data_IF_528030034255
#
_entry.id   IF_528030034255
#
_cell.length_a   1.000
_cell.length_b   1.000
_cell.length_c   1.000
_cell.angle_alpha   90.00
_cell.angle_beta   90.00
_cell.angle_gamma   90.00
#
_symmetry.space_group_name_H-M   'P 1'
#
loop_
_entity.id
_entity.type
_entity.pdbx_description
1 polymer ?
#
# COMPACT_ATOMS: atom_id res chain seq x y z
N UNK A 1 12.35 -3.67 -17.26
CA UNK A 1 12.19 -2.68 -16.18
C UNK A 1 11.65 -3.28 -14.90
N UNK A 2 12.41 -3.07 -13.41
CA UNK A 2 10.85 -3.19 -12.45
C UNK A 2 9.94 -2.77 -12.26
N UNK A 3 8.84 -2.95 -11.25
CA UNK A 3 7.69 -2.01 -10.91
C UNK A 3 8.03 -1.89 -9.68
N UNK A 4 7.94 -0.51 -9.58
CA UNK A 4 7.97 0.52 -8.21
C UNK A 4 7.17 0.16 -7.58
N UNK A 5 6.75 -0.16 -6.06
CA UNK A 5 5.93 -0.26 -5.36
C UNK A 5 6.53 0.41 -3.66
N UNK A 6 5.51 1.11 -3.12
CA UNK A 6 6.03 1.66 -2.30
C UNK A 6 4.85 1.03 -1.22
N UNK A 7 5.50 0.87 -0.13
CA UNK A 7 4.57 -0.10 1.29
C UNK A 7 4.76 0.78 2.27
N UNK A 8 3.56 1.14 2.76
CA UNK A 8 3.54 2.66 3.68
C UNK A 8 3.19 1.62 4.92
N UNK A 9 3.45 1.47 6.06
CA UNK A 9 3.33 1.28 7.72
C UNK A 9 4.28 1.52 8.77
N UNK A 10 3.43 2.19 10.20
CA UNK A 10 4.18 2.50 11.17
C UNK A 10 4.89 1.65 11.59
N UNK A 11 4.71 0.23 11.46
CA UNK A 11 5.25 -0.96 12.28
C UNK A 11 6.56 -1.25 11.36
N UNK A 12 7.77 -1.15 12.00
CA UNK A 12 9.10 -1.52 10.97
C UNK A 12 9.09 -2.84 10.73
N UNK A 13 8.42 -3.57 11.55
CA UNK A 13 8.87 -5.23 11.08
C UNK A 13 7.66 -5.48 10.02
N UNK A 14 6.58 -5.57 10.07
CA UNK A 14 5.72 -5.25 9.07
C UNK A 14 6.19 -4.77 7.65
N UNK A 15 6.36 -3.44 7.98
CA UNK A 15 6.96 -2.82 6.71
C UNK A 15 8.44 -3.50 5.73
N UNK A 16 9.11 -3.70 7.05
CA UNK A 16 10.54 -4.45 6.49
C UNK A 16 10.17 -5.82 6.19
N UNK A 17 9.08 -6.59 6.16
CA UNK A 17 8.84 -8.11 5.60
C UNK A 17 8.04 -7.65 4.36
N UNK A 18 7.35 -7.00 4.46
CA UNK A 18 6.47 -6.27 2.74
C UNK A 18 7.96 -6.44 2.14
N UNK A 19 8.86 -5.18 2.27
CA UNK A 19 9.83 -4.78 1.55
C UNK A 19 10.41 -5.68 1.50
N UNK A 20 11.01 -6.80 2.16
CA UNK A 20 12.03 -7.70 1.56
C UNK A 20 11.22 -9.12 0.70
N UNK A 21 10.39 -9.36 1.02
CA UNK A 21 9.38 -10.21 0.39
C UNK A 21 9.33 -9.45 -1.45
N UNK A 22 8.92 -8.30 -1.38
CA UNK A 22 8.67 -7.19 -2.85
C UNK A 22 10.15 -7.21 -3.19
N UNK A 23 10.88 -7.20 -2.89
CA UNK A 23 12.21 -7.16 -3.26
C UNK A 23 13.25 -8.37 -4.00
N UNK A 24 12.58 -9.29 -3.27
CA UNK A 24 12.91 -10.96 -3.39
C UNK A 24 12.25 -10.71 -4.65
N UNK A 25 11.15 -10.75 -5.24
CA UNK A 25 10.22 -11.03 -5.83
C UNK A 25 10.58 -10.24 -7.41
N UNK A 26 11.70 -9.27 -7.26
CA UNK A 26 12.20 -8.54 -8.42
C UNK A 26 11.64 -7.10 -8.33
N UNK A 27 10.71 -6.75 -7.62
CA UNK A 27 10.39 -4.83 -7.68
C UNK A 27 11.37 -4.48 -6.94
N UNK A 28 11.30 -2.95 -7.00
CA UNK A 28 11.67 -1.80 -6.45
C UNK A 28 10.84 -1.39 -5.36
N UNK A 29 11.17 -1.03 -4.49
CA UNK A 29 10.64 -0.84 -3.19
C UNK A 29 10.73 0.80 -2.32
N UNK A 30 9.86 1.23 -1.86
CA UNK A 30 9.70 2.95 -1.19
C UNK A 30 9.34 2.21 0.10
N UNK A 31 9.82 2.77 1.33
CA UNK A 31 9.28 2.25 2.40
C UNK A 31 8.75 3.86 2.81
N UNK A 32 7.83 4.00 3.60
CA UNK A 32 6.89 4.84 4.04
C UNK A 32 6.57 4.78 5.70
N UNK A 33 6.71 5.60 6.61
CA UNK A 33 6.38 5.30 7.98
C UNK A 33 5.12 5.61 8.24
N UNK A 34 4.29 6.69 7.75
CA UNK A 34 2.58 6.65 7.76
C UNK A 34 2.38 7.64 6.42
N UNK A 35 1.36 8.02 6.52
CA UNK A 35 0.78 8.44 5.44
C UNK A 35 1.08 9.39 4.91
N UNK A 36 1.17 10.46 5.73
CA UNK A 36 2.20 11.80 5.25
C UNK A 36 3.84 11.95 4.69
N UNK A 37 4.29 11.17 5.33
CA UNK A 37 5.38 10.81 5.09
C UNK A 37 5.40 9.61 3.25
N UNK A 38 4.07 9.07 3.07
CA UNK A 38 4.00 8.67 1.63
C UNK A 38 4.07 9.61 0.39
N UNK A 39 3.28 10.51 1.11
CA UNK A 39 2.78 11.51 0.26
C UNK A 39 4.11 12.50 -0.15
N UNK A 40 4.69 12.73 0.77
CA UNK A 40 6.28 13.49 0.68
C UNK A 40 7.12 12.31 -0.44
N UNK A 41 6.84 11.19 -0.35
CA UNK A 41 8.07 10.30 -1.13
C UNK A 41 7.12 9.96 -2.68
N UNK A 42 5.75 10.45 -2.81
CA UNK A 42 5.67 10.33 -4.27
C UNK A 42 6.27 10.77 -5.00
N UNK A 43 7.42 10.43 -5.82
CA UNK A 43 8.02 11.08 -7.01
C UNK A 43 8.23 10.06 -7.81
N UNK A 44 8.35 10.34 -9.20
CA UNK A 44 8.77 10.02 -10.48
C UNK A 44 7.77 8.75 -11.06
N UNK A 45 8.09 7.45 -10.99
CA UNK A 45 7.13 6.69 -11.14
C UNK A 45 7.00 5.57 -10.03
N UNK A 46 5.67 5.47 -9.75
CA UNK A 46 5.27 4.55 -8.38
C UNK A 46 4.01 3.75 -9.04
N UNK A 47 4.32 2.35 -9.40
CA UNK A 47 3.25 1.75 -10.15
C UNK A 47 2.14 0.96 -8.83
N UNK A 48 2.51 0.65 -7.73
CA UNK A 48 1.63 0.48 -6.82
C UNK A 48 1.56 1.30 -5.31
N UNK A 49 0.49 1.35 -4.45
CA UNK A 49 1.41 1.52 -2.95
C UNK A 49 0.25 -0.10 -2.05
N UNK A 50 1.15 -0.36 -1.49
CA UNK A 50 0.44 -0.91 -0.69
C UNK A 50 0.29 -0.10 0.98
N UNK A 51 -0.37 -0.08 2.14
CA UNK A 51 -0.65 0.73 2.81
C UNK A 51 -1.38 0.04 4.29
N UNK A 52 -0.35 -0.05 5.23
CA UNK A 52 -1.50 -0.02 6.27
C UNK A 52 -2.91 0.87 6.60
N UNK A 53 -3.93 0.63 7.51
CA UNK A 53 -4.88 1.27 7.66
C UNK A 53 -4.74 2.24 8.88
N UNK A 54 -4.23 2.12 10.06
CA UNK A 54 -4.19 2.79 10.97
C UNK A 54 -2.85 3.33 11.30
N UNK A 55 -2.20 4.34 10.69
CA UNK A 55 -0.89 5.19 10.90
C UNK A 55 -1.29 6.65 11.78
N UNK A 56 -0.50 7.19 12.78
CA UNK A 56 -0.37 8.47 12.74
C UNK A 56 -0.41 9.18 12.04
N UNK A 57 -0.31 10.63 12.18
CA UNK A 57 -0.63 11.29 11.36
C UNK A 57 -1.40 11.67 10.06
N UNK A 58 -1.26 10.65 9.63
CA UNK A 58 -2.47 10.49 8.05
C UNK A 58 -2.12 8.96 8.08
N UNK A 59 -3.48 8.33 8.09
CA UNK A 59 -4.44 6.95 8.04
C UNK A 59 -4.32 6.28 6.36
N UNK A 60 -4.37 5.40 6.11
CA UNK A 60 -4.25 4.43 4.79
C UNK A 60 -5.36 5.11 4.16
N UNK A 61 -6.65 5.75 4.40
CA UNK A 61 -7.76 5.95 4.11
C UNK A 61 -7.57 7.28 3.29
N UNK A 62 -7.09 8.58 4.18
CA UNK A 62 -6.37 9.62 3.87
C UNK A 62 -5.37 9.38 3.27
N UNK A 63 -4.63 8.76 3.20
CA UNK A 63 -3.80 8.61 1.92
C UNK A 63 -4.13 8.22 0.47
N UNK A 64 -5.12 7.05 0.75
CA UNK A 64 -5.54 7.33 -0.68
C UNK A 64 -6.04 7.85 -1.29
N UNK A 65 -7.16 9.07 -0.33
CA UNK A 65 -7.54 10.48 -1.06
C UNK A 65 -6.33 11.26 -1.26
N UNK A 66 -5.70 11.54 -0.70
CA UNK A 66 -4.55 12.46 -1.63
C UNK A 66 -3.34 12.04 -2.58
N UNK A 67 -3.70 10.29 -2.65
CA UNK A 67 -2.71 9.48 -3.89
C UNK A 67 -3.67 9.79 -4.86
N UNK A 68 -5.33 10.04 -5.07
CA UNK A 68 -6.31 9.95 -5.90
C UNK A 68 -6.45 10.89 -6.50
N UNK A 69 -6.29 11.99 -5.30
CA UNK A 69 -6.09 13.50 -6.04
C UNK A 69 -5.11 14.27 -7.10
N UNK A 70 -3.68 13.43 -7.38
CA UNK A 70 -2.84 13.58 -8.05
C UNK A 70 -2.59 13.22 -9.42
N UNK A 71 -3.07 13.59 -10.43
CA UNK A 71 -3.27 13.48 -11.77
C UNK A 71 -1.93 12.21 -12.08
N UNK A 72 -0.91 11.95 -11.63
CA UNK A 72 0.40 11.40 -11.94
C UNK A 72 -0.19 9.56 -11.46
N UNK A 73 -0.82 9.34 -10.19
CA UNK A 73 -1.01 8.58 -9.50
C UNK A 73 -2.59 8.20 -9.36
N UNK A 74 -3.42 8.81 -9.90
CA UNK A 74 -4.43 8.55 -9.90
C UNK A 74 -5.36 7.28 -10.57
N UNK A 75 -4.58 6.55 -10.89
CA UNK A 75 -5.02 5.61 -11.43
C UNK A 75 -4.18 3.80 -10.60
N UNK A 76 -3.22 4.29 -9.99
CA UNK A 76 -2.25 3.41 -9.68
C UNK A 76 -2.99 2.48 -8.79
N UNK A 77 -2.87 0.76 -8.67
CA UNK A 77 -3.86 0.01 -8.01
C UNK A 77 -2.88 0.42 -6.60
N UNK A 78 -4.11 0.41 -5.72
CA UNK A 78 -3.96 0.68 -3.88
C UNK A 78 -4.42 -0.47 -3.01
N UNK A 79 -3.46 -0.95 -2.36
CA UNK A 79 -4.04 -2.38 -1.28
C UNK A 79 -3.53 -2.04 0.07
N UNK A 80 -4.51 -1.93 0.52
CA UNK A 80 -5.16 -1.71 1.92
C UNK A 80 -4.19 -3.10 2.79
N UNK A 81 -3.68 -3.09 4.21
CA UNK A 81 -3.71 -4.03 5.03
C UNK A 81 -4.11 -3.85 5.88
N UNK A 82 -5.07 -4.35 6.11
CA UNK A 82 -6.58 -4.54 7.28
C UNK A 82 -6.72 -6.09 8.12
N UNK A 83 -7.25 -5.45 9.50
CA UNK A 83 -7.53 -6.88 10.22
C UNK A 83 -8.86 -7.17 9.84
N UNK A 84 -9.22 -8.13 10.71
CA UNK A 84 -10.80 -8.40 9.98
C UNK A 84 -11.53 -7.44 11.41
N UNK A 85 -11.15 -7.18 12.19
CA UNK A 85 -12.03 -5.85 12.96
C UNK A 85 -12.05 -5.41 12.74
N UNK A 86 -11.37 -4.78 11.40
CA UNK A 86 -11.48 -3.53 10.47
C UNK A 86 -12.20 -3.03 9.69
N UNK A 87 -13.23 -4.59 9.15
CA UNK A 87 -14.30 -4.90 8.34
C UNK A 87 -15.15 -3.76 7.79
N UNK A 88 -15.86 -2.47 8.90
CA UNK A 88 -16.29 -1.56 8.50
C UNK A 88 -15.41 -0.58 7.35
N UNK A 89 -14.26 -0.18 7.92
CA UNK A 89 -13.59 0.53 7.25
C UNK A 89 -12.87 0.24 5.72
N UNK A 90 -13.53 -1.08 5.38
CA UNK A 90 -12.69 -1.40 4.09
C UNK A 90 -13.67 -0.40 2.93
N UNK A 91 -15.06 -0.40 3.45
CA UNK A 91 -16.07 0.46 2.64
C UNK A 91 -15.71 1.25 2.16
N UNK A 92 -15.26 2.39 3.23
CA UNK A 92 -14.27 3.38 3.41
C UNK A 92 -13.51 3.40 1.99
N UNK A 93 -12.38 2.23 2.37
CA UNK A 93 -11.52 2.19 1.65
C UNK A 93 -11.92 2.20 0.30
N UNK A 94 -12.78 1.53 -0.47
CA UNK A 94 -13.38 1.26 -1.16
C UNK A 94 -13.83 2.21 -2.26
N UNK A 95 -14.70 3.43 -0.91
CA UNK A 95 -15.15 4.20 -1.98
C UNK A 95 -14.08 5.31 -1.99
N UNK A 96 -12.91 5.48 -1.16
CA UNK A 96 -11.89 6.61 -1.69
C UNK A 96 -11.11 6.43 -2.20
N UNK A 97 -10.95 4.89 -3.21
CA UNK A 97 -10.74 4.69 -4.38
C UNK A 97 -9.58 3.11 -4.44
N UNK A 98 -9.57 2.35 -2.78
CA UNK A 98 -8.65 1.30 -2.99
C UNK A 98 -8.73 0.56 -4.13
N UNK A 99 -7.98 -0.16 -4.44
CA UNK A 99 -8.01 -1.39 -5.16
C UNK A 99 -8.17 -2.83 -5.02
N UNK A 100 -8.19 -3.29 -3.84
CA UNK A 100 -8.43 -4.42 -2.68
C UNK A 100 -7.73 -4.37 -1.03
N UNK A 101 -7.72 -4.97 -0.87
CA UNK A 101 -6.96 -4.99 0.40
C UNK A 101 -6.46 -6.23 0.82
N UNK A 102 -5.80 -6.97 1.83
CA UNK A 102 -5.14 -7.79 2.76
C UNK A 102 -5.33 -8.47 3.91
N UNK A 103 -5.70 -9.43 4.41
CA UNK A 103 -6.15 -8.99 5.82
C UNK A 103 -5.21 -9.86 7.02
N UNK A 104 -4.38 -8.87 7.94
CA UNK A 104 -3.41 -9.88 8.59
C UNK A 104 -3.87 -10.70 9.41
N UNK A 105 -3.63 -11.59 10.10
CA UNK A 105 -1.99 -11.80 9.39
C UNK A 105 -1.92 -12.17 7.94
N UNK A 106 -1.12 -12.29 7.56
CA UNK A 106 -0.91 -12.34 5.85
C UNK A 106 0.06 -13.44 5.69
N UNK A 107 0.41 -14.26 4.71
CA UNK A 107 1.87 -14.94 4.31
C UNK A 107 2.77 -13.98 3.77
N UNK A 108 3.56 -14.32 3.40
CA UNK A 108 4.27 -13.99 2.12
C UNK A 108 3.92 -13.94 0.74
N UNK A 109 3.43 -15.62 0.80
CA UNK A 109 2.73 -16.12 -0.82
C UNK A 109 1.59 -15.21 -1.27
N UNK A 110 0.52 -14.86 0.05
CA UNK A 110 -0.66 -14.19 -0.20
C UNK A 110 -0.22 -12.75 -0.17
N UNK A 111 0.92 -12.12 -0.32
CA UNK A 111 1.23 -11.12 -0.58
C UNK A 111 1.46 -10.77 -2.09
N UNK A 112 2.49 -11.70 -2.19
CA UNK A 112 3.21 -11.65 -3.66
C UNK A 112 1.71 -12.28 -4.93
N UNK A 113 1.34 -12.64 -4.47
CA UNK A 113 -0.32 -13.27 -5.18
C UNK A 113 -0.90 -12.10 -5.48
N UNK A 114 -1.70 -11.25 -4.39
CA UNK A 114 -2.30 -10.20 -5.00
C UNK A 114 -1.45 -9.14 -5.56
N UNK A 115 0.04 -8.93 -4.94
CA UNK A 115 0.30 -8.42 -6.22
C UNK A 115 0.53 -8.24 -7.42
N UNK A 116 0.75 -9.66 -7.67
CA UNK A 116 1.01 -10.23 -9.21
C UNK A 116 -0.27 -9.82 -9.97
N UNK A 117 -1.58 -10.56 -8.92
CA UNK A 117 -2.79 -9.82 -9.43
C UNK A 117 -2.86 -8.80 -9.79
N UNK A 118 -2.76 -7.61 -9.47
CA UNK A 118 -3.13 -6.32 -9.90
C UNK A 118 -2.24 -5.36 -10.21
N UNK A 119 -0.82 -6.19 -10.51
CA UNK A 119 0.54 -5.39 -11.29
C UNK A 119 0.68 -6.11 -12.27
N UNK A 120 -0.41 -6.47 -13.18
CA UNK A 120 -0.15 -7.09 -14.80
C UNK A 120 0.86 -6.51 -15.12
#
# INVERSE_FOLDING_TARGET
>A
MAKRIMTVDDSASVRQMVAFTLKKEGYDVIEAVDGKDALSKLAGTVDMVITDLNMPNLDGIGLIKGIRAQAAYKFIPIVMLTTESQAAKKAEGKTAGATGWIVKPFTPDQLVAVVKKVLR
#
